data_IF_072752879785
#
_entry.id   IF_072752879785
#
_cell.length_a   1.000
_cell.length_b   1.000
_cell.length_c   1.000
_cell.angle_alpha   90.00
_cell.angle_beta   90.00
_cell.angle_gamma   90.00
#
_symmetry.space_group_name_H-M   'P 1'
#
loop_
_entity.id
_entity.type
_entity.pdbx_description
1 polymer ?
#
# COMPACT_ATOMS: atom_id res chain seq x y z
N UNK A 1 55.86 29.55 -3.67
CA UNK A 1 54.82 28.92 -3.45
C UNK A 1 53.46 29.70 -3.67
N UNK A 2 52.76 29.93 -4.71
CA UNK A 2 51.64 30.76 -4.94
C UNK A 2 50.49 29.96 -4.44
N UNK A 3 49.61 31.14 -3.68
CA UNK A 3 48.31 30.44 -3.26
C UNK A 3 47.83 29.66 -3.91
N UNK A 4 47.59 30.55 -5.37
CA UNK A 4 47.06 29.75 -6.76
C UNK A 4 47.29 28.61 -6.86
N UNK A 5 49.22 28.20 -6.68
CA UNK A 5 49.41 27.10 -7.53
C UNK A 5 49.16 25.48 -6.03
N UNK A 6 48.99 26.18 -5.26
CA UNK A 6 48.69 25.49 -3.78
C UNK A 6 47.30 24.83 -3.94
N UNK A 7 46.17 26.00 -4.22
CA UNK A 7 44.97 25.60 -4.46
C UNK A 7 44.73 24.57 -5.68
N UNK A 8 45.55 24.78 -6.70
CA UNK A 8 45.21 24.08 -8.05
C UNK A 8 45.92 22.96 -8.07
N UNK A 9 46.94 22.74 -6.93
CA UNK A 9 47.47 20.97 -6.61
C UNK A 9 46.56 20.36 -5.38
N UNK A 10 45.88 21.24 -4.69
CA UNK A 10 44.73 20.71 -3.62
C UNK A 10 44.18 19.74 -4.87
N UNK A 11 43.59 21.01 -6.02
CA UNK A 11 42.24 20.73 -6.69
C UNK A 11 42.43 19.03 -7.31
N UNK A 12 43.65 19.51 -8.00
CA UNK A 12 43.90 18.73 -9.06
C UNK A 12 44.43 17.32 -8.06
N UNK A 13 44.82 17.19 -7.24
CA UNK A 13 45.08 16.17 -6.38
C UNK A 13 44.12 15.59 -5.84
N UNK A 14 42.56 15.98 -5.74
CA UNK A 14 41.32 15.71 -5.13
C UNK A 14 40.35 15.00 -6.34
N UNK A 15 40.63 16.09 -7.40
CA UNK A 15 40.02 15.48 -8.44
C UNK A 15 41.17 14.33 -9.30
N UNK A 16 41.81 13.58 -8.95
CA UNK A 16 42.05 12.58 -9.41
C UNK A 16 41.35 10.95 -8.58
N UNK A 17 40.77 11.68 -7.55
CA UNK A 17 39.77 10.53 -6.72
C UNK A 17 38.46 10.82 -7.74
N UNK A 18 38.61 10.97 -8.80
CA UNK A 18 37.04 10.71 -9.33
C UNK A 18 36.93 9.41 -10.18
N UNK A 19 37.92 8.95 -9.89
CA UNK A 19 37.58 7.78 -10.45
C UNK A 19 36.92 6.32 -10.04
N UNK A 20 36.06 7.36 -9.05
CA UNK A 20 34.78 6.24 -7.71
C UNK A 20 33.29 6.76 -8.70
N UNK A 21 33.01 7.62 -9.25
CA UNK A 21 32.04 7.97 -9.61
C UNK A 21 31.72 7.10 -11.63
N UNK A 22 32.50 6.67 -11.89
CA UNK A 22 32.50 5.43 -12.65
C UNK A 22 32.52 3.93 -12.67
N UNK A 23 32.88 3.54 -11.30
CA UNK A 23 32.95 2.17 -10.60
C UNK A 23 30.88 2.00 -10.96
N UNK A 24 31.07 0.48 -11.62
CA UNK A 24 29.74 0.04 -12.31
C UNK A 24 29.09 -0.66 -11.07
N UNK A 25 29.48 -0.83 -9.52
CA UNK A 25 28.80 -0.84 -8.66
C UNK A 25 28.12 0.28 -8.03
N UNK A 26 28.51 1.71 -8.26
CA UNK A 26 28.30 2.86 -8.12
C UNK A 26 27.26 3.28 -8.79
N UNK A 27 27.01 3.37 -9.93
CA UNK A 27 26.14 3.36 -10.83
C UNK A 27 24.92 2.49 -10.37
N UNK A 28 25.43 1.39 -10.69
CA UNK A 28 24.33 0.16 -10.27
C UNK A 28 23.20 0.43 -8.84
N UNK A 29 24.09 0.78 -7.67
CA UNK A 29 23.47 1.80 -6.75
C UNK A 29 22.69 2.50 -6.69
N UNK A 30 23.04 3.67 -7.13
CA UNK A 30 22.07 4.81 -7.83
C UNK A 30 20.85 4.49 -8.81
N UNK A 31 21.34 3.60 -9.70
CA UNK A 31 20.22 3.34 -10.19
C UNK A 31 19.05 2.58 -9.16
N UNK A 32 19.82 1.82 -8.82
CA UNK A 32 18.27 1.12 -7.37
C UNK A 32 17.87 2.10 -6.76
N UNK A 33 18.42 2.94 -6.04
CA UNK A 33 17.34 3.76 -5.27
C UNK A 33 16.79 4.71 -5.84
N UNK A 34 16.88 4.86 -7.44
CA UNK A 34 15.95 5.59 -7.85
C UNK A 34 14.83 4.72 -8.13
N UNK A 35 15.08 3.37 -8.57
CA UNK A 35 13.85 2.61 -8.52
C UNK A 35 13.38 2.72 -7.81
N UNK A 36 13.49 2.00 -6.49
CA UNK A 36 12.68 2.34 -5.29
C UNK A 36 12.04 3.81 -5.00
N UNK A 37 12.40 4.78 -5.48
CA UNK A 37 12.23 5.72 -5.03
C UNK A 37 11.04 6.33 -6.38
N UNK A 38 11.15 5.63 -7.01
CA UNK A 38 10.17 5.50 -8.52
C UNK A 38 8.87 5.14 -7.97
N UNK A 39 8.95 4.03 -7.16
CA UNK A 39 8.32 2.51 -6.66
C UNK A 39 7.32 3.31 -5.49
N UNK A 40 8.12 4.49 -4.90
CA UNK A 40 6.91 4.71 -3.50
C UNK A 40 6.56 5.82 -4.20
N UNK A 41 7.01 6.73 -4.84
CA UNK A 41 6.06 7.52 -5.29
C UNK A 41 4.70 7.24 -6.58
N UNK A 42 4.87 6.27 -7.10
CA UNK A 42 3.88 5.77 -7.39
C UNK A 42 3.16 4.85 -6.40
N UNK A 43 3.18 4.38 -5.44
CA UNK A 43 2.46 3.75 -4.58
C UNK A 43 1.64 4.81 -3.51
N UNK A 44 2.57 6.14 -3.27
CA UNK A 44 1.76 7.57 -2.50
C UNK A 44 0.76 7.71 -3.59
N UNK A 45 0.91 7.60 -5.09
CA UNK A 45 -0.28 8.46 -5.55
C UNK A 45 -1.05 7.45 -5.59
N UNK A 46 -1.36 6.23 -6.04
CA UNK A 46 -1.90 5.15 -5.79
C UNK A 46 -2.77 4.61 -4.77
N UNK A 47 -2.59 4.92 -3.58
CA UNK A 47 -2.46 4.95 -2.43
C UNK A 47 -3.80 6.13 -2.17
N UNK A 48 -3.43 7.53 -2.37
CA UNK A 48 -3.89 8.68 -2.38
C UNK A 48 -5.45 8.94 -3.16
N UNK A 49 -5.01 7.74 -3.90
CA UNK A 49 -6.86 7.27 -5.08
C UNK A 49 -6.81 6.74 -4.44
N UNK A 50 -6.71 5.45 -3.65
CA UNK A 50 -7.60 4.53 -2.65
C UNK A 50 -8.34 5.13 -1.74
N UNK A 51 -7.82 6.15 -0.95
CA UNK A 51 -8.29 6.82 -0.20
C UNK A 51 -9.32 7.40 -0.17
N UNK A 52 -9.36 8.25 -1.27
CA UNK A 52 -10.10 9.61 -2.13
C UNK A 52 -11.37 8.65 -2.42
N UNK A 53 -11.61 7.70 -3.67
CA UNK A 53 -12.51 6.45 -3.89
C UNK A 53 -13.18 6.11 -2.49
N UNK A 54 -12.19 5.63 -1.39
CA UNK A 54 -13.26 5.09 -0.33
C UNK A 54 -13.63 6.24 0.86
N UNK A 55 -13.56 7.22 0.54
CA UNK A 55 -13.94 8.13 1.45
C UNK A 55 -15.13 8.79 0.49
N UNK A 56 -15.12 8.96 -0.82
CA UNK A 56 -16.36 8.99 -1.72
C UNK A 56 -17.71 8.16 -1.80
N UNK A 57 -17.39 6.78 -1.63
CA UNK A 57 -18.14 5.71 -1.11
C UNK A 57 -18.74 5.66 0.65
N UNK A 58 -17.67 5.85 1.39
CA UNK A 58 -18.62 5.91 2.35
C UNK A 58 -19.60 7.66 2.38
N UNK A 59 -18.89 8.64 1.70
CA UNK A 59 -19.75 9.47 1.86
C UNK A 59 -21.44 9.21 1.35
N UNK A 60 -21.04 8.58 0.14
CA UNK A 60 -22.43 8.84 -0.90
C UNK A 60 -23.15 7.57 0.12
N UNK A 61 -22.83 6.31 0.76
CA UNK A 61 -23.38 5.38 1.31
C UNK A 61 -24.12 6.32 2.39
N UNK A 62 -23.64 7.11 3.01
CA UNK A 62 -24.43 7.95 3.82
C UNK A 62 -24.84 8.61 3.78
N UNK A 63 -24.90 9.88 2.48
CA UNK A 63 -26.17 10.63 1.85
C UNK A 63 -27.12 9.86 1.29
N UNK A 64 -27.30 8.60 0.54
CA UNK A 64 -27.95 8.02 0.21
C UNK A 64 -29.38 7.63 1.53
N UNK A 65 -28.76 7.19 2.29
CA UNK A 65 -29.47 6.52 3.32
C UNK A 65 -30.27 7.54 3.86
N UNK A 66 -29.48 9.00 4.17
CA UNK A 66 -30.53 9.88 4.64
C UNK A 66 -31.40 10.70 3.75
N UNK A 67 -31.33 10.84 2.24
CA UNK A 67 -32.08 10.92 1.42
C UNK A 67 -33.19 9.69 1.63
N UNK A 68 -33.39 8.69 1.39
CA UNK A 68 -34.19 7.42 1.54
C UNK A 68 -34.96 7.66 2.93
N UNK A 69 -34.86 8.48 3.88
CA UNK A 69 -35.76 8.77 5.30
C UNK A 69 -35.53 6.96 5.90
N UNK A 70 -34.62 6.42 5.78
CA UNK A 70 -34.63 5.30 7.01
C UNK A 70 -33.43 5.51 8.03
N UNK A 71 -34.57 5.99 9.35
CA UNK A 71 -33.64 5.62 10.86
C UNK A 71 -34.10 4.57 11.42
N UNK A 72 -32.78 3.72 11.31
CA UNK A 72 -33.03 2.67 12.18
C UNK A 72 -31.45 2.33 12.70
N UNK A 73 -31.64 2.44 13.60
CA UNK A 73 -30.12 1.82 15.10
C UNK A 73 -29.11 0.63 14.26
N UNK A 74 -30.08 -0.28 13.46
CA UNK A 74 -29.22 -1.07 12.64
C UNK A 74 -28.35 -0.57 11.59
N UNK A 75 -28.87 0.21 10.83
CA UNK A 75 -28.01 1.32 9.98
C UNK A 75 -27.10 1.92 10.60
N UNK A 76 -27.47 2.94 11.33
CA UNK A 76 -26.15 3.38 12.09
C UNK A 76 -25.26 2.27 12.59
N UNK A 77 -25.36 1.27 13.42
CA UNK A 77 -24.60 0.04 13.51
C UNK A 77 -23.81 -0.19 12.44
N UNK A 78 -24.43 -0.56 11.38
CA UNK A 78 -23.99 -1.37 10.27
C UNK A 78 -22.79 -0.42 9.47
N UNK A 79 -22.94 0.39 9.57
CA UNK A 79 -22.08 1.83 8.90
C UNK A 79 -20.91 2.23 10.40
N UNK A 80 -21.13 2.27 11.25
CA UNK A 80 -20.03 2.41 12.57
C UNK A 80 -18.69 1.12 12.26
N UNK A 81 -19.26 0.02 12.23
CA UNK A 81 -18.98 -1.21 11.70
C UNK A 81 -17.87 -1.17 10.06
N UNK A 82 -18.48 -0.57 9.02
CA UNK A 82 -17.77 -0.76 8.12
C UNK A 82 -17.07 0.67 8.10
N UNK A 83 -17.38 1.64 8.88
CA UNK A 83 -16.06 2.61 9.39
C UNK A 83 -14.66 2.38 10.26
N UNK A 84 -15.30 1.80 10.97
CA UNK A 84 -14.04 1.04 11.91
C UNK A 84 -13.34 0.16 11.18
N UNK A 85 -14.37 -0.87 10.89
CA UNK A 85 -12.94 -2.09 9.98
C UNK A 85 -12.17 -1.33 8.90
N UNK A 86 -12.74 -0.49 8.11
CA UNK A 86 -11.86 0.71 7.14
C UNK A 86 -11.15 1.21 7.60
N UNK A 87 -11.14 2.03 8.56
CA UNK A 87 -10.01 3.11 8.97
C UNK A 87 -8.79 1.41 9.88
N UNK A 88 -9.72 1.39 10.53
CA UNK A 88 -8.63 -0.01 11.26
C UNK A 88 -7.83 -0.84 9.66
N UNK A 89 -8.20 -1.46 9.05
CA UNK A 89 -7.75 -1.89 7.89
C UNK A 89 -6.60 -1.14 7.09
N UNK A 90 -6.88 0.60 7.19
CA UNK A 90 -6.22 1.85 6.27
C UNK A 90 -5.25 1.59 7.19
N UNK A 91 -5.26 2.25 8.51
CA UNK A 91 -3.80 2.33 9.52
C UNK A 91 -2.90 1.25 9.25
N UNK A 92 -3.18 0.15 9.40
CA UNK A 92 -2.97 -1.26 9.59
C UNK A 92 -2.18 -1.55 8.34
N UNK A 93 -2.60 -0.82 6.94
CA UNK A 93 -1.99 -0.92 5.64
C UNK A 93 -1.25 0.18 5.00
N UNK A 94 -1.22 1.30 5.54
CA UNK A 94 -0.42 2.48 5.38
C UNK A 94 0.97 2.19 6.61
N UNK A 95 1.14 1.73 7.75
CA UNK A 95 1.75 1.42 8.60
C UNK A 95 2.77 0.32 7.85
N UNK A 96 2.09 -0.23 7.59
CA UNK A 96 3.32 -1.07 6.64
C UNK A 96 3.84 -1.28 5.39
N UNK A 97 2.97 0.20 4.63
CA UNK A 97 3.54 0.08 3.67
C UNK A 97 5.22 0.41 3.60
N UNK A 98 5.60 -0.09 2.31
CA UNK A 98 7.10 0.35 1.98
C UNK A 98 7.15 2.24 1.57
N UNK A 99 7.88 2.44 2.50
CA UNK A 99 8.56 3.96 2.35
C UNK A 99 9.63 4.01 1.61
N UNK A 100 10.47 4.93 0.97
CA UNK A 100 12.05 5.08 0.86
C UNK A 100 12.98 5.54 2.10
N UNK A 101 11.89 6.89 2.79
CA UNK A 101 11.79 7.50 4.11
C UNK A 101 12.67 6.38 5.46
N UNK A 102 11.77 5.16 5.15
CA UNK A 102 12.56 4.21 6.11
C UNK A 102 13.63 3.70 5.91
N UNK A 103 14.35 3.83 4.93
CA UNK A 103 15.87 3.53 4.50
C UNK A 103 16.78 3.90 5.02
N UNK A 104 18.10 3.68 5.48
CA UNK A 104 18.92 4.02 6.18
C UNK A 104 20.09 3.84 4.74
N UNK A 105 20.18 5.42 4.03
CA UNK A 105 21.08 5.42 3.24
C UNK A 105 22.76 5.44 3.32
N UNK A 106 22.77 5.32 4.34
CA UNK A 106 24.53 5.64 5.08
C UNK A 106 25.12 4.00 5.18
N UNK A 107 24.22 3.18 5.28
CA UNK A 107 24.35 1.51 5.62
C UNK A 107 25.15 0.90 4.02
N UNK A 108 26.28 0.25 4.60
CA UNK A 108 26.55 -0.82 3.52
C UNK A 108 25.43 -1.23 1.99
N UNK A 109 26.00 -1.47 1.03
CA UNK A 109 25.28 -1.72 0.07
C UNK A 109 24.41 -3.01 -0.01
N UNK A 110 25.09 -4.02 1.03
CA UNK A 110 24.52 -5.58 1.65
C UNK A 110 23.40 -5.16 2.74
N UNK A 111 23.67 -4.20 3.37
CA UNK A 111 22.79 -3.90 4.94
C UNK A 111 21.63 -3.30 4.22
N UNK A 112 21.52 -2.36 3.29
CA UNK A 112 20.66 -1.33 2.86
C UNK A 112 19.96 -2.82 1.79
N UNK A 113 20.10 -3.47 0.80
CA UNK A 113 19.69 -4.12 0.08
C UNK A 113 18.96 -5.24 1.14
N UNK A 114 19.56 -6.24 2.34
CA UNK A 114 18.58 -6.40 3.15
C UNK A 114 17.45 -5.89 3.85
N UNK A 115 17.58 -4.82 4.50
CA UNK A 115 16.60 -3.66 4.73
C UNK A 115 15.36 -3.36 4.12
N UNK A 116 15.57 -3.05 3.03
CA UNK A 116 14.97 -2.83 1.45
C UNK A 116 14.00 -4.05 1.42
N UNK A 117 14.60 -5.47 1.23
CA UNK A 117 14.07 -6.72 1.25
C UNK A 117 13.21 -6.57 2.00
N UNK A 118 13.62 -6.54 3.36
CA UNK A 118 12.38 -7.01 4.56
C UNK A 118 11.77 -6.16 4.38
N UNK A 119 11.56 -4.53 4.09
CA UNK A 119 10.45 -3.88 3.97
C UNK A 119 9.51 -3.77 2.53
N UNK A 120 9.95 -4.52 1.60
CA UNK A 120 9.18 -5.06 0.50
C UNK A 120 8.71 -6.49 1.06
N UNK A 121 8.70 -7.08 1.88
CA UNK A 121 8.24 -8.41 2.32
C UNK A 121 7.25 -8.16 3.29
N UNK A 122 7.51 -7.61 3.85
CA UNK A 122 6.50 -6.69 5.27
C UNK A 122 5.37 -6.33 4.33
N UNK A 123 5.42 -5.40 3.55
CA UNK A 123 4.33 -5.08 2.44
C UNK A 123 3.67 -6.04 2.08
N UNK A 124 3.71 -6.77 1.83
CA UNK A 124 2.85 -8.53 1.33
C UNK A 124 2.00 -9.07 2.61
N UNK A 125 2.67 -9.27 3.64
CA UNK A 125 1.95 -9.59 4.54
C UNK A 125 0.32 -8.88 5.00
N UNK A 126 0.20 -7.83 4.61
CA UNK A 126 -1.00 -7.34 4.49
C UNK A 126 -1.82 -7.43 4.03
N UNK A 127 -2.08 -8.43 2.79
CA UNK A 127 -3.45 -9.27 1.90
C UNK A 127 -3.03 -10.69 2.57
N UNK A 128 -3.23 -11.38 3.87
CA UNK A 128 -3.22 -12.26 4.30
C UNK A 128 -4.40 -11.81 5.07
N UNK A 129 -4.43 -12.49 6.70
CA UNK A 129 -5.20 -12.87 7.95
C UNK A 129 -5.71 -11.05 7.83
N UNK A 130 -5.32 -10.37 7.66
CA UNK A 130 -5.61 -8.94 8.35
C UNK A 130 -7.15 -8.08 7.08
N UNK A 131 -6.65 -8.85 6.03
CA UNK A 131 -7.67 -8.44 5.00
C UNK A 131 -8.72 -8.94 4.56
N UNK A 132 -8.30 -10.64 5.02
CA UNK A 132 -9.92 -11.23 5.49
C UNK A 132 -10.53 -10.80 6.37
N UNK A 133 -9.73 -10.73 7.48
CA UNK A 133 -10.96 -9.77 8.81
C UNK A 133 -11.52 -8.44 8.15
N UNK A 134 -11.11 -7.82 7.20
CA UNK A 134 -11.53 -6.55 6.56
C UNK A 134 -12.62 -6.89 5.82
N UNK A 135 -12.81 -7.90 4.95
CA UNK A 135 -13.82 -8.32 4.38
C UNK A 135 -15.24 -8.85 5.23
N UNK A 136 -14.21 -10.08 6.53
CA UNK A 136 -15.51 -10.40 6.85
C UNK A 136 -16.38 -9.05 7.84
N UNK A 137 -15.74 -8.28 8.65
CA UNK A 137 -16.19 -7.22 9.35
C UNK A 137 -16.76 -6.03 7.97
N UNK A 138 -16.93 -6.27 6.88
CA UNK A 138 -18.00 -5.71 5.71
C UNK A 138 -18.74 -5.90 5.75
N UNK A 139 -18.47 -7.33 5.08
CA UNK A 139 -19.74 -8.42 5.44
C UNK A 139 -20.84 -8.61 6.48
N UNK A 140 -20.18 -8.12 7.85
CA UNK A 140 -21.08 -7.79 9.06
C UNK A 140 -21.98 -7.04 8.55
N UNK A 141 -20.76 -5.69 8.55
CA UNK A 141 -21.52 -3.93 8.68
C UNK A 141 -22.60 -3.99 7.50
N UNK A 142 -22.35 -5.02 6.13
CA UNK A 142 -24.02 -4.75 5.15
C UNK A 142 -24.96 -5.01 6.01
N UNK A 143 -24.72 -6.65 6.56
CA UNK A 143 -25.50 -7.18 6.62
C UNK A 143 -26.48 -6.85 7.98
N UNK A 144 -26.14 -5.85 8.80
CA UNK A 144 -26.55 -5.32 9.89
C UNK A 144 -27.42 -4.13 9.27
N UNK A 145 -26.79 -3.29 8.10
CA UNK A 145 -27.48 -2.11 7.40
C UNK A 145 -28.57 -3.28 7.06
N UNK A 146 -28.43 -3.90 5.98
CA UNK A 146 -30.08 -4.74 6.03
C UNK A 146 -31.14 -5.36 6.73
N UNK A 147 -30.19 -5.74 8.30
CA UNK A 147 -31.57 -5.57 8.99
C UNK A 147 -32.50 -4.74 9.18
N UNK A 148 -31.67 -3.44 9.52
CA UNK A 148 -32.38 -1.92 9.63
C UNK A 148 -33.70 -1.41 8.15
N UNK A 149 -33.47 -2.01 7.04
CA UNK A 149 -34.12 -1.71 6.20
C UNK A 149 -35.26 -2.28 5.70
N UNK A 150 -36.69 -1.39 5.90
CA UNK A 150 -38.14 -2.00 5.54
C UNK A 150 -38.09 -2.62 4.62
N UNK A 151 -38.23 -4.12 4.46
CA UNK A 151 -38.46 -4.52 3.29
C UNK A 151 -40.74 -4.91 2.99
N UNK A 152 -40.65 -3.85 2.07
CA UNK A 152 -41.92 -4.07 1.31
C UNK A 152 -42.13 -5.63 0.81
N UNK A 153 -43.73 -5.86 1.27
CA UNK A 153 -44.41 -7.37 0.86
C UNK A 153 -44.09 -7.90 -0.15
N UNK A 154 -43.81 -7.08 -1.40
CA UNK A 154 -43.25 -7.42 -2.64
C UNK A 154 -42.08 -7.67 -2.75
N UNK A 155 -40.56 -7.12 -1.94
CA UNK A 155 -39.55 -6.61 -2.12
C UNK A 155 -38.77 -8.18 -2.31
N UNK A 156 -37.28 -8.63 -2.62
CA UNK A 156 -36.99 -9.74 -2.31
C UNK A 156 -36.68 -10.42 -1.29
N UNK A 157 -36.53 -11.58 -1.05
CA UNK A 157 -36.57 -12.59 0.31
C UNK A 157 -35.47 -11.74 1.60
N UNK A 158 -35.49 -11.28 2.42
CA UNK A 158 -34.64 -10.85 3.18
C UNK A 158 -32.91 -11.67 3.20
N UNK A 159 -33.41 -13.11 3.43
CA UNK A 159 -32.47 -14.06 2.79
C UNK A 159 -32.04 -14.04 1.64
N UNK A 160 -32.17 -13.53 0.87
CA UNK A 160 -31.77 -13.72 -0.59
C UNK A 160 -31.01 -12.45 -0.85
N UNK A 161 -31.36 -10.89 -0.13
CA UNK A 161 -30.81 -10.07 -0.04
C UNK A 161 -29.44 -10.39 0.55
N UNK A 162 -29.11 -10.76 2.07
CA UNK A 162 -27.69 -10.97 2.67
C UNK A 162 -27.18 -11.99 2.08
N UNK A 163 -27.52 -13.11 0.98
CA UNK A 163 -26.74 -13.88 0.56
C UNK A 163 -26.13 -13.51 -1.07
N UNK A 164 -26.87 -12.14 -1.84
CA UNK A 164 -26.55 -12.28 -2.71
C UNK A 164 -25.32 -10.91 -2.31
N UNK A 165 -25.42 -9.75 -1.54
CA UNK A 165 -24.49 -9.32 -0.80
C UNK A 165 -23.02 -9.45 -0.34
N UNK A 166 -23.52 -10.74 0.43
CA UNK A 166 -22.31 -11.34 1.36
C UNK A 166 -21.71 -11.85 0.05
N UNK A 167 -21.86 -12.51 -0.77
CA UNK A 167 -21.57 -13.15 -2.06
C UNK A 167 -20.92 -12.48 -3.04
N UNK A 168 -21.24 -11.15 -3.18
CA UNK A 168 -20.46 -10.01 -3.90
C UNK A 168 -19.43 -9.36 -3.14
N UNK A 169 -19.57 -9.35 -1.55
CA UNK A 169 -18.13 -9.22 -0.82
C UNK A 169 -17.27 -10.19 -0.89
N UNK A 170 -17.60 -10.88 -1.00
CA UNK A 170 -16.57 -12.17 -1.27
C UNK A 170 -15.67 -12.45 -2.51
N UNK A 171 -16.48 -12.11 -3.58
CA UNK A 171 -15.94 -12.12 -5.26
C UNK A 171 -15.15 -10.86 -5.42
N UNK A 172 -15.85 -9.98 -4.63
CA UNK A 172 -14.78 -8.30 -4.92
C UNK A 172 -13.61 -8.49 -3.92
N UNK A 173 -13.98 -9.26 -2.95
CA UNK A 173 -12.90 -9.44 -1.71
C UNK A 173 -11.61 -10.02 -2.70
N UNK A 174 -11.93 -11.18 -3.52
CA UNK A 174 -11.23 -12.47 -4.10
C UNK A 174 -10.67 -11.77 -5.28
N UNK A 175 -11.04 -11.19 -6.07
CA UNK A 175 -10.98 -10.14 -6.74
C UNK A 175 -9.75 -9.72 -6.72
N UNK A 176 -10.01 -8.37 -5.38
CA UNK A 176 -9.23 -7.77 -5.49
C UNK A 176 -7.51 -8.39 -4.78
N UNK A 177 -7.91 -9.33 -4.00
CA UNK A 177 -6.52 -10.37 -3.68
C UNK A 177 -5.84 -10.76 -5.54
N UNK A 178 -6.54 -11.29 -5.89
CA UNK A 178 -5.93 -11.51 -7.04
C UNK A 178 -5.03 -10.54 -7.88
N UNK A 179 -6.09 -8.96 -8.62
CA UNK A 179 -5.55 -8.12 -8.42
C UNK A 179 -3.98 -7.57 -8.13
N UNK A 180 -4.36 -7.71 -6.62
CA UNK A 180 -2.64 -7.87 -5.83
C UNK A 180 -1.87 -8.25 -5.59
N UNK A 181 -1.95 -9.81 -5.70
CA UNK A 181 -1.05 -10.83 -6.34
C UNK A 181 -0.23 -10.91 -7.44
N UNK A 182 -1.48 -10.32 -8.51
CA UNK A 182 -0.66 -10.09 -9.90
C UNK A 182 0.59 -8.82 -9.90
N UNK A 183 0.25 -7.62 -8.95
CA UNK A 183 0.76 -6.65 -9.02
C UNK A 183 2.37 -6.87 -7.68
N UNK A 184 1.93 -7.61 -7.16
CA UNK A 184 2.80 -7.82 -6.17
C UNK A 184 4.39 -9.07 -6.68
N UNK A 185 3.78 -9.92 -8.14
CA UNK A 185 4.81 -10.31 -8.99
C UNK A 185 5.56 -9.64 -9.98
N UNK A 186 4.85 -8.53 -10.44
CA UNK A 186 5.38 -7.38 -11.59
C UNK A 186 5.89 -6.28 -11.05
N UNK A 187 5.68 -5.96 -9.42
CA UNK A 187 6.59 -4.55 -9.02
C UNK A 187 7.21 -4.72 -7.94
N UNK A 188 7.01 -5.60 -7.15
CA UNK A 188 7.91 -6.11 -5.74
C UNK A 188 8.89 -6.73 -6.32
N UNK A 189 8.58 -8.49 -6.62
CA UNK A 189 9.29 -9.22 -6.88
C UNK A 189 10.68 -8.98 -7.79
N UNK A 190 10.56 -8.23 -8.74
CA UNK A 190 11.42 -7.65 -9.52
C UNK A 190 12.42 -7.25 -8.75
N UNK A 191 11.46 -6.19 -7.77
CA UNK A 191 12.80 -5.38 -7.05
C UNK A 191 13.68 -6.05 -5.82
N UNK A 192 12.85 -7.09 -5.36
CA UNK A 192 13.83 -8.24 -4.74
C UNK A 192 15.04 -8.87 -5.55
N UNK A 193 14.31 -9.26 -6.28
CA UNK A 193 15.53 -9.51 -7.71
C UNK A 193 16.51 -9.04 -7.61
N UNK A 194 16.56 -7.82 -7.85
CA UNK A 194 17.33 -6.39 -7.72
C UNK A 194 18.82 -6.43 -7.12
N UNK A 195 17.80 -6.36 -6.03
CA UNK A 195 18.48 -5.82 -4.62
C UNK A 195 19.22 -7.23 -4.19
N UNK A 196 18.46 -8.46 -4.20
CA UNK A 196 19.35 -9.85 -4.13
C UNK A 196 20.74 -10.20 -4.92
N UNK A 197 20.86 -9.59 -6.08
CA UNK A 197 21.92 -9.44 -6.73
C UNK A 197 22.97 -8.49 -6.06
N UNK A 198 22.51 -7.47 -5.86
CA UNK A 198 23.72 -6.78 -4.86
C UNK A 198 23.83 -7.23 -2.97
N UNK A 199 22.91 -7.79 -2.48
CA UNK A 199 23.47 -8.93 -1.83
C UNK A 199 24.62 -9.46 -1.58
N UNK A 200 24.89 -10.23 -2.95
CA UNK A 200 25.57 -11.24 -3.43
C UNK A 200 26.88 -11.14 -3.94
N UNK A 201 26.85 -9.85 -4.09
CA UNK A 201 27.80 -9.02 -4.73
C UNK A 201 29.65 -8.79 -4.17
N UNK A 202 29.45 -8.64 -2.09
CA UNK A 202 30.56 -8.46 -1.19
C UNK A 202 30.22 -9.93 -0.68
#
# INVERSE_FOLDING_TARGET
MNELDFLRKVWEENTITDTSQNSPALKENMSMVKKLKNFDHFQKVINGLKIFIITILLITIVITLNFAGIDSVEIYIGIAIIFAGTIAFMLYYLRNQFYTSKLDYTQSSTRFAKEAISLLRRQNSIFGLPFILFILTMIVGINVIFLGIPLEPQSASPLFMHITFSSFMVLSGFLGYRIRRWRIRKEIYPLIADLSQLENQE
#
